data_IF_696568260814
#
_entry.id   IF_696568260814
#
_cell.length_a   1.000
_cell.length_b   1.000
_cell.length_c   1.000
_cell.angle_alpha   90.00
_cell.angle_beta   90.00
_cell.angle_gamma   90.00
#
_symmetry.space_group_name_H-M   'P 1'
#
loop_
_entity.id
_entity.type
_entity.pdbx_description
1 polymer ?
#
# COMPACT_ATOMS: atom_id res chain seq x y z
N UNK A 1 -20.22 35.39 -27.30
CA UNK A 1 -20.13 33.77 -26.47
C UNK A 1 -19.25 33.59 -25.61
N UNK A 2 -19.31 32.80 -24.26
CA UNK A 2 -18.90 33.00 -23.01
C UNK A 2 -18.32 31.40 -23.40
N UNK A 3 -17.19 30.93 -23.30
CA UNK A 3 -16.79 29.64 -23.06
C UNK A 3 -17.61 28.89 -21.92
N UNK A 4 -18.00 27.66 -21.73
CA UNK A 4 -18.65 27.05 -20.47
C UNK A 4 -17.66 26.27 -20.39
N UNK A 5 -16.99 26.83 -19.26
CA UNK A 5 -15.66 25.27 -18.79
C UNK A 5 -16.36 23.92 -18.46
N UNK A 6 -15.73 23.19 -18.30
CA UNK A 6 -16.28 21.48 -18.24
C UNK A 6 -15.94 21.65 -16.63
N UNK A 7 -17.42 20.99 -15.80
CA UNK A 7 -16.91 20.76 -14.88
C UNK A 7 -15.69 19.50 -14.10
N UNK A 8 -14.90 20.43 -13.26
CA UNK A 8 -13.86 20.39 -12.89
C UNK A 8 -14.25 18.42 -12.38
N UNK A 9 -13.45 17.54 -12.70
CA UNK A 9 -13.60 16.39 -12.29
C UNK A 9 -13.20 16.09 -10.67
N UNK A 10 -13.81 15.75 -9.65
CA UNK A 10 -13.75 15.44 -8.16
C UNK A 10 -12.17 15.18 -8.45
N UNK A 11 -11.36 15.96 -7.63
CA UNK A 11 -10.00 15.71 -7.44
C UNK A 11 -9.09 14.29 -6.78
N UNK A 12 -7.95 13.62 -6.71
CA UNK A 12 -8.00 12.76 -6.44
C UNK A 12 -8.30 12.70 -4.88
N UNK A 13 -8.86 12.03 -3.97
CA UNK A 13 -9.42 11.88 -2.42
C UNK A 13 -7.95 12.05 -1.66
N UNK A 14 -7.45 12.20 -0.97
CA UNK A 14 -6.03 12.41 -0.08
C UNK A 14 -6.49 11.79 1.22
N UNK A 15 -5.43 10.74 1.54
CA UNK A 15 -5.21 10.26 2.93
C UNK A 15 -5.62 11.36 3.94
N UNK A 16 -5.86 11.61 5.11
CA UNK A 16 -5.93 12.54 6.08
C UNK A 16 -3.95 12.51 6.34
N UNK A 17 -3.68 13.54 7.05
CA UNK A 17 -2.01 13.54 7.33
C UNK A 17 -2.03 12.89 8.33
N UNK A 18 -2.70 12.36 9.88
CA UNK A 18 -2.39 11.30 10.36
C UNK A 18 -3.44 10.00 10.65
N UNK A 19 -2.62 9.10 10.05
CA UNK A 19 -3.00 7.60 10.30
C UNK A 19 -3.31 6.85 11.16
N UNK A 20 -2.80 7.14 12.31
CA UNK A 20 -3.11 6.39 13.91
C UNK A 20 -4.95 6.93 14.04
N UNK A 21 -5.63 7.18 13.35
CA UNK A 21 -6.84 7.37 13.44
C UNK A 21 -7.60 6.62 12.57
N UNK A 22 -7.01 6.45 11.55
CA UNK A 22 -7.69 4.96 10.14
C UNK A 22 -7.93 3.68 10.62
N UNK A 23 -8.36 3.17 10.92
CA UNK A 23 -8.89 1.56 10.92
C UNK A 23 -7.76 0.80 9.88
N UNK A 24 -7.51 -0.22 10.93
CA UNK A 24 -6.67 -1.26 10.40
C UNK A 24 -7.26 -2.31 9.38
N UNK A 25 -6.34 -1.94 8.28
CA UNK A 25 -6.86 -3.20 7.24
C UNK A 25 -5.58 -4.18 7.59
N UNK A 26 -5.87 -5.36 7.28
CA UNK A 26 -5.43 -6.62 7.54
C UNK A 26 -5.37 -7.21 6.04
N UNK A 27 -4.41 -7.18 5.55
CA UNK A 27 -4.20 -7.96 4.64
C UNK A 27 -2.68 -9.06 4.50
N UNK A 28 -3.41 -10.02 3.11
CA UNK A 28 -2.72 -11.81 3.46
C UNK A 28 -1.19 -11.59 3.13
N UNK A 29 -0.44 -12.37 4.34
CA UNK A 29 1.20 -11.98 4.21
C UNK A 29 1.70 -11.78 2.85
N UNK A 30 3.04 -11.29 2.50
CA UNK A 30 3.51 -11.19 1.31
C UNK A 30 3.71 -12.39 0.41
N UNK A 31 3.81 -12.74 -0.50
CA UNK A 31 3.91 -13.93 -1.23
C UNK A 31 5.33 -14.05 -1.80
N UNK A 32 6.02 -15.34 -1.83
CA UNK A 32 7.45 -15.42 -1.97
C UNK A 32 7.73 -14.39 -3.31
N UNK A 33 7.42 -14.53 -4.32
CA UNK A 33 7.30 -13.46 -5.45
C UNK A 33 7.56 -12.29 -5.13
N UNK A 34 6.74 -11.45 -4.15
CA UNK A 34 6.52 -10.31 -3.71
C UNK A 34 8.04 -9.98 -2.72
N UNK A 35 8.01 -10.67 -2.28
CA UNK A 35 9.68 -11.10 -0.83
C UNK A 35 10.78 -11.47 -2.10
N UNK A 36 10.60 -11.97 -3.21
CA UNK A 36 11.73 -11.73 -3.68
C UNK A 36 12.01 -10.24 -4.76
N UNK A 37 11.02 -9.95 -5.11
CA UNK A 37 11.43 -8.93 -5.87
C UNK A 37 11.73 -7.51 -4.96
N UNK A 38 11.23 -7.50 -3.61
CA UNK A 38 11.94 -6.60 -3.02
C UNK A 38 13.26 -7.01 -2.11
N UNK A 39 13.39 -8.24 -1.55
CA UNK A 39 15.18 -8.54 -1.63
C UNK A 39 16.08 -8.17 -2.87
N UNK A 40 15.67 -8.20 -3.85
CA UNK A 40 16.36 -8.01 -5.11
C UNK A 40 16.88 -6.12 -5.18
N UNK A 41 15.68 -5.56 -5.22
CA UNK A 41 16.08 -4.25 -4.65
C UNK A 41 16.33 -3.63 -3.13
N UNK A 42 16.81 -4.28 -1.87
CA UNK A 42 17.65 -4.36 -0.97
C UNK A 42 19.27 -4.54 -1.64
N UNK A 43 19.04 -5.69 -1.65
CA UNK A 43 20.67 -6.31 -2.89
C UNK A 43 21.11 -5.71 -3.01
N UNK A 44 20.05 -4.74 -4.49
CA UNK A 44 20.68 -3.69 -5.36
C UNK A 44 21.32 -2.54 -4.84
N UNK A 45 20.96 -2.32 -3.21
CA UNK A 45 21.04 -0.84 -2.68
C UNK A 45 20.30 0.05 -3.31
N UNK A 46 19.06 0.00 -3.59
CA UNK A 46 18.05 0.44 -3.95
C UNK A 46 16.86 0.83 -3.08
N UNK A 47 16.89 -0.31 -1.74
CA UNK A 47 16.09 0.15 -0.83
C UNK A 47 17.23 0.31 0.31
N UNK A 48 17.80 1.05 1.06
CA UNK A 48 18.38 0.97 2.50
C UNK A 48 17.40 0.49 3.72
N UNK A 49 16.09 0.93 3.69
CA UNK A 49 15.58 0.39 4.78
C UNK A 49 14.97 -0.76 5.68
N UNK A 50 15.62 -1.69 4.75
CA UNK A 50 15.45 -3.16 5.47
C UNK A 50 16.27 -3.15 6.66
N UNK A 51 15.57 -3.89 8.24
CA UNK A 51 16.46 -4.19 9.60
C UNK A 51 16.90 -5.96 8.95
N UNK A 52 18.14 -5.69 9.76
CA UNK A 52 18.30 -7.10 10.19
C UNK A 52 18.43 -7.31 11.04
N UNK A 53 17.78 -8.79 11.67
CA UNK A 53 17.58 -9.11 12.79
C UNK A 53 18.61 -10.26 12.79
N UNK A 54 18.70 -10.72 14.06
CA UNK A 54 19.86 -12.06 14.25
C UNK A 54 19.89 -12.92 12.96
N UNK A 55 18.14 -13.52 12.83
CA UNK A 55 18.09 -14.79 12.02
C UNK A 55 17.79 -14.26 10.64
N UNK A 56 17.19 -13.25 10.47
CA UNK A 56 16.25 -12.51 8.90
C UNK A 56 16.37 -11.32 9.10
N UNK A 57 16.29 -11.18 7.30
CA UNK A 57 15.78 -9.90 7.51
C UNK A 57 14.20 -9.03 6.71
N UNK A 58 14.11 -8.06 7.54
CA UNK A 58 12.72 -7.53 7.65
C UNK A 58 12.35 -6.13 6.57
N UNK A 59 11.87 -5.99 5.82
CA UNK A 59 11.09 -4.65 5.12
C UNK A 59 9.92 -4.43 5.69
N UNK A 60 9.88 -3.43 6.43
CA UNK A 60 8.40 -2.97 6.80
C UNK A 60 7.57 -1.69 5.80
N UNK A 61 6.19 -1.88 5.02
CA UNK A 61 6.11 -0.80 4.46
C UNK A 61 4.33 -0.42 4.99
N UNK A 62 4.41 0.64 5.82
CA UNK A 62 2.82 1.25 6.05
C UNK A 62 2.16 1.70 4.47
N UNK A 63 1.05 1.69 4.30
CA UNK A 63 0.07 2.16 3.35
C UNK A 63 -1.01 2.52 3.95
N UNK A 64 -1.32 3.63 2.90
CA UNK A 64 -3.23 3.85 3.58
C UNK A 64 -3.57 3.12 2.04
N UNK A 65 -4.79 3.09 2.49
CA UNK A 65 -5.81 2.34 1.12
C UNK A 65 -7.43 2.30 1.30
N UNK A 66 -7.83 3.50 0.38
CA UNK A 66 -8.88 3.81 0.53
C UNK A 66 -9.80 2.70 -0.49
N UNK A 67 -11.06 2.08 0.53
CA UNK A 67 -11.84 1.22 0.35
C UNK A 67 -13.03 1.82 -0.39
N UNK A 68 -13.61 1.50 -2.19
CA UNK A 68 -14.46 1.88 -2.50
C UNK A 68 -15.88 1.31 -1.85
N UNK A 69 -16.99 1.77 -2.53
CA UNK A 69 -18.12 1.40 -1.49
C UNK A 69 -18.95 -0.05 -1.84
N UNK A 70 -17.98 -0.41 -3.32
CA UNK A 70 -17.97 -1.94 -4.02
C UNK A 70 -17.01 -2.73 -4.12
N UNK A 71 -16.06 -2.16 -2.21
CA UNK A 71 -15.26 -3.05 -1.91
C UNK A 71 -13.66 -2.90 -2.31
N UNK A 72 -13.66 -2.23 -3.38
CA UNK A 72 -12.51 -2.31 -4.04
C UNK A 72 -11.11 -1.20 -3.59
N UNK A 73 -10.09 -1.52 -3.92
CA UNK A 73 -8.86 -0.37 -3.39
C UNK A 73 -9.08 0.66 -4.75
N UNK A 74 -9.13 1.40 -4.60
CA UNK A 74 -9.52 3.02 -5.51
C UNK A 74 -8.14 3.73 -5.78
N UNK A 75 -7.72 3.74 -4.22
CA UNK A 75 -6.56 4.58 -3.91
C UNK A 75 -5.34 4.03 -2.97
N UNK A 76 -3.96 3.56 -3.25
CA UNK A 76 -3.21 3.35 -2.24
C UNK A 76 -2.24 4.31 -2.16
N UNK A 77 -2.38 4.52 -1.15
CA UNK A 77 -0.72 5.84 -0.54
C UNK A 77 0.36 5.21 0.14
N UNK A 78 1.61 4.75 -0.42
CA UNK A 78 2.36 4.34 0.62
C UNK A 78 3.22 5.63 1.43
N UNK A 79 3.46 5.13 2.23
CA UNK A 79 4.46 5.57 3.08
C UNK A 79 6.03 6.21 2.67
N UNK A 80 6.25 7.42 2.84
CA UNK A 80 7.39 7.82 2.46
C UNK A 80 8.58 7.21 3.50
N UNK A 81 9.30 6.00 3.20
CA UNK A 81 10.03 5.16 3.66
C UNK A 81 11.15 5.81 2.93
N UNK A 82 11.48 6.26 1.68
CA UNK A 82 12.64 6.84 1.02
C UNK A 82 13.17 5.23 -0.15
N UNK A 83 11.80 4.62 -0.58
CA UNK A 83 12.72 3.16 -1.35
C UNK A 83 11.34 3.58 -2.26
N UNK A 84 11.21 4.48 -3.74
CA UNK A 84 10.25 4.83 -4.16
C UNK A 84 9.93 3.55 -5.31
N UNK A 85 10.78 2.89 -5.48
CA UNK A 85 10.31 1.58 -6.44
C UNK A 85 9.38 0.60 -5.54
N UNK A 86 10.41 0.32 -4.48
CA UNK A 86 9.46 -0.58 -3.36
C UNK A 86 8.21 0.26 -2.93
N UNK A 87 8.28 1.09 -2.62
CA UNK A 87 6.97 1.93 -2.29
C UNK A 87 5.56 1.66 -3.29
N UNK A 88 6.23 2.13 -4.45
CA UNK A 88 4.70 1.86 -6.40
C UNK A 88 5.20 0.51 -5.75
N UNK A 89 5.82 -0.65 -5.57
CA UNK A 89 5.68 -1.91 -5.94
C UNK A 89 4.74 -2.24 -4.84
N UNK A 90 5.01 -2.00 -3.68
CA UNK A 90 3.99 -2.51 -2.71
C UNK A 90 2.72 -1.60 -2.78
N UNK A 91 2.19 -0.55 -3.35
CA UNK A 91 1.06 0.00 -3.13
C UNK A 91 0.23 -0.61 -4.46
N UNK A 92 1.11 -1.23 -5.63
CA UNK A 92 -0.05 -2.09 -6.74
C UNK A 92 0.02 -3.65 -6.31
N UNK A 93 1.08 -3.51 -5.29
CA UNK A 93 0.83 -5.49 -4.40
C UNK A 93 -0.99 -5.17 -3.50
N UNK A 94 -0.62 -4.11 -2.57
CA UNK A 94 -1.63 -4.10 -1.59
C UNK A 94 -3.36 -3.96 -2.67
N UNK A 95 -3.31 -3.31 -3.69
CA UNK A 95 -4.40 -3.17 -4.48
C UNK A 95 -4.77 -4.42 -5.26
N UNK A 96 -3.89 -5.18 -5.41
CA UNK A 96 -3.95 -6.99 -5.64
C UNK A 96 -4.30 -7.53 -4.24
N UNK A 97 -4.04 -7.39 -3.13
CA UNK A 97 -4.43 -8.39 -2.02
C UNK A 97 -5.86 -8.06 -2.23
N UNK A 98 -6.24 -6.69 -2.34
CA UNK A 98 -7.30 -6.16 -1.54
C UNK A 98 -8.21 -7.05 -2.52
N UNK A 99 -8.32 -6.88 -3.89
CA UNK A 99 -9.03 -7.45 -5.12
C UNK A 99 -9.18 -8.93 -4.65
N UNK A 100 -8.38 -9.73 -3.93
CA UNK A 100 -8.51 -11.43 -3.82
C UNK A 100 -9.15 -11.41 -2.42
N UNK A 101 -9.07 -10.56 -1.54
CA UNK A 101 -9.55 -10.92 -0.15
C UNK A 101 -11.16 -10.85 -0.30
N UNK A 102 -11.50 -12.34 -0.18
CA UNK A 102 -13.01 -13.18 0.51
C UNK A 102 -14.20 -12.28 0.28
N UNK A 103 -13.31 -11.76 1.46
CA UNK A 103 -14.36 -10.85 2.66
C UNK A 103 -14.43 -9.13 2.07
N UNK A 104 -13.91 -8.73 0.45
CA UNK A 104 -13.84 -7.34 0.37
C UNK A 104 -15.08 -6.78 0.10
N UNK A 105 -16.40 -6.91 -0.03
CA UNK A 105 -17.83 -6.11 0.11
C UNK A 105 -17.96 -6.26 1.57
N UNK A 106 -17.33 -6.80 2.56
CA UNK A 106 -18.12 -6.58 3.82
C UNK A 106 -17.39 -5.58 4.64
N UNK A 107 -16.26 -4.92 3.85
CA UNK A 107 -15.22 -3.73 4.45
C UNK A 107 -15.83 -2.54 4.24
N UNK A 108 -15.89 -1.83 5.23
CA UNK A 108 -17.33 -0.63 5.03
C UNK A 108 -16.51 0.08 3.99
N UNK A 109 -16.97 0.46 2.93
CA UNK A 109 -16.18 1.54 2.20
C UNK A 109 -16.53 2.90 2.02
N UNK A 110 -16.02 3.99 1.42
CA UNK A 110 -15.85 5.14 0.68
C UNK A 110 -15.23 5.44 2.15
N UNK A 111 -14.09 5.07 2.99
CA UNK A 111 -12.91 5.57 3.84
C UNK A 111 -11.91 4.95 3.56
N UNK A 112 -10.75 5.91 4.41
CA UNK A 112 -9.17 5.22 4.39
C UNK A 112 -9.00 4.10 5.95
N UNK A 113 -8.10 3.53 5.26
CA UNK A 113 -7.65 2.21 5.91
C UNK A 113 -6.09 2.53 6.25
N UNK A 114 -5.70 2.00 7.35
CA UNK A 114 -3.91 2.13 7.69
C UNK A 114 -3.59 0.11 7.23
N UNK A 115 -2.54 0.00 6.91
CA UNK A 115 -2.16 -1.28 6.86
C UNK A 115 -1.03 -1.05 6.88
N UNK A 116 -0.18 -2.63 6.81
CA UNK A 116 1.26 -2.60 6.65
C UNK A 116 1.40 -3.78 5.57
N UNK A 117 2.65 -3.77 4.83
CA UNK A 117 3.00 -4.78 4.16
C UNK A 117 4.19 -5.28 4.94
N UNK A 118 4.70 -6.46 5.58
CA UNK A 118 6.07 -7.12 5.82
C UNK A 118 6.63 -7.84 4.88
N UNK A 119 7.74 -7.56 4.97
CA UNK A 119 8.54 -8.41 3.55
C UNK A 119 9.70 -9.18 4.63
N UNK A 120 9.62 -10.49 4.58
CA UNK A 120 10.55 -11.26 5.61
C UNK A 120 11.63 -12.18 4.31
N UNK A 121 12.97 -12.26 4.53
CA UNK A 121 13.70 -13.25 4.24
C UNK A 121 14.96 -13.92 5.00
N UNK A 122 15.16 -15.02 5.10
CA UNK A 122 16.52 -15.35 5.52
C UNK A 122 17.75 -14.40 5.21
N UNK A 123 18.46 -13.90 5.98
CA UNK A 123 19.72 -13.22 6.39
C UNK A 123 20.60 -13.84 5.45
#
# INVERSE_FOLDING_TARGET
MTPVLPPTAPGPVEPPHDWSTLGMLTLPPAGPDLVRFVRDEVTAGRCTRARQDDAQTVLVVPLAIRISADGHADSVVPLAIGCPTVEQFSAGAAQRMVRHLAHRTMIPGGRWYRTVITYTWPG
#
